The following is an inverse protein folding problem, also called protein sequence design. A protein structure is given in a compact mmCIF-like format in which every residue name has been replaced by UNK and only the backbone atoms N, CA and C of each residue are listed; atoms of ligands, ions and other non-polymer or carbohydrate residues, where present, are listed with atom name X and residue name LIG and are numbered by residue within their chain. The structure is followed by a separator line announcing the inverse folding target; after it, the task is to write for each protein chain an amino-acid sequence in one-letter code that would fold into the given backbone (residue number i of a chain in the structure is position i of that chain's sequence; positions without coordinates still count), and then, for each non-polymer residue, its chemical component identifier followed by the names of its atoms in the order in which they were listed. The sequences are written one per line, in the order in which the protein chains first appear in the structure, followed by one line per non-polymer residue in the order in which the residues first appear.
data_IF_411183863410
#
_entry.id   IF_411183863410
#
_cell.length_a   1.000
_cell.length_b   1.000
_cell.length_c   1.000
_cell.angle_alpha   90.00
_cell.angle_beta   90.00
_cell.angle_gamma   90.00
#
_symmetry.space_group_name_H-M   'P 1'
#
loop_
_entity.id
_entity.type
_entity.pdbx_description
1 polymer ?
#
# COMPACT_ATOMS: atom_id res chain seq x y z
N UNK A 1 -37.74 14.46 3.21
CA UNK A 1 -37.24 15.21 2.34
C UNK A 1 -35.99 14.39 2.54
N UNK A 2 -35.52 13.65 2.04
CA UNK A 2 -34.21 12.72 1.98
C UNK A 2 -32.91 13.22 2.25
N UNK A 3 -32.66 12.27 3.34
CA UNK A 3 -31.24 12.48 3.75
C UNK A 3 -30.00 11.64 2.44
N UNK A 4 -28.88 12.86 2.43
CA UNK A 4 -28.08 11.77 1.54
C UNK A 4 -26.48 11.62 2.41
N UNK A 5 -26.54 10.69 2.95
CA UNK A 5 -25.38 10.12 3.69
C UNK A 5 -24.46 9.69 2.27
N UNK A 6 -23.66 10.44 2.13
CA UNK A 6 -22.31 9.70 1.29
C UNK A 6 -21.91 7.94 1.73
N UNK A 7 -22.18 7.05 0.87
CA UNK A 7 -22.35 5.60 1.45
C UNK A 7 -20.84 5.47 0.80
N UNK A 8 -20.16 6.10 1.66
CA UNK A 8 -18.64 5.41 1.18
C UNK A 8 -18.45 3.87 0.69
N UNK A 9 -17.60 3.89 -0.55
CA UNK A 9 -17.71 2.31 -0.89
C UNK A 9 -17.08 1.19 0.04
N UNK A 10 -17.58 0.30 0.51
CA UNK A 10 -16.52 -0.80 1.50
C UNK A 10 -15.34 -1.15 1.20
N UNK A 11 -14.37 -0.56 -0.66
CA UNK A 11 -12.91 -1.07 -0.58
C UNK A 11 -12.40 -0.67 -0.02
N UNK A 12 -12.23 0.84 0.61
CA UNK A 12 -11.46 2.15 0.91
C UNK A 12 -11.24 1.58 2.52
N UNK A 13 -12.18 0.73 3.27
CA UNK A 13 -11.92 0.10 4.38
C UNK A 13 -10.46 -0.96 4.39
N UNK A 14 -10.32 -1.89 3.48
CA UNK A 14 -9.37 -2.61 2.60
C UNK A 14 -7.82 -1.80 2.88
N UNK A 15 -7.72 -0.22 2.35
CA UNK A 15 -6.83 0.05 2.63
C UNK A 15 -6.11 0.86 3.58
N UNK A 16 -6.72 1.04 4.39
CA UNK A 16 -6.61 1.44 5.62
C UNK A 16 -5.96 1.05 6.62
N UNK A 17 -6.11 -0.39 6.89
CA UNK A 17 -5.44 -1.47 7.79
C UNK A 17 -3.82 -1.89 7.23
N UNK A 18 -3.32 -1.99 8.22
CA UNK A 18 -1.68 -2.33 8.19
C UNK A 18 -0.85 -1.64 7.16
N UNK A 19 -0.15 -1.25 7.36
CA UNK A 19 1.24 -0.69 7.27
C UNK A 19 2.02 -1.18 8.73
N UNK A 20 2.27 -2.42 8.96
CA UNK A 20 2.72 -2.65 10.55
C UNK A 20 4.04 -2.53 10.59
N UNK A 21 4.81 -1.79 11.65
CA UNK A 21 6.09 -1.44 11.89
C UNK A 21 7.03 -2.80 11.18
N UNK A 22 6.97 -3.67 10.29
CA UNK A 22 7.42 -4.81 10.32
C UNK A 22 8.06 -4.70 8.03
N UNK A 23 8.02 -3.14 8.07
CA UNK A 23 8.49 -2.68 7.01
C UNK A 23 9.64 -2.53 6.33
N UNK A 24 10.31 -1.82 8.08
CA UNK A 24 11.64 -1.67 8.10
C UNK A 24 12.47 -2.07 8.54
N UNK A 25 12.14 -3.84 8.69
CA UNK A 25 12.63 -5.01 9.51
C UNK A 25 12.85 -6.31 8.38
N UNK A 26 13.56 -6.30 7.27
CA UNK A 26 14.53 -7.59 6.93
C UNK A 26 12.95 -8.61 6.55
N UNK A 27 13.55 -8.64 5.14
CA UNK A 27 13.60 -9.85 4.58
C UNK A 27 13.20 -9.46 2.66
N UNK A 28 13.85 -10.59 2.18
CA UNK A 28 12.97 -10.33 0.50
C UNK A 28 11.86 -10.82 0.74
N UNK A 29 10.74 -10.10 -0.04
CA UNK A 29 9.78 -10.55 0.29
C UNK A 29 9.74 -11.87 0.06
N UNK A 30 8.80 -12.72 0.68
CA UNK A 30 8.27 -14.24 0.01
C UNK A 30 7.75 -14.60 -1.14
N UNK A 31 7.35 -13.46 -1.58
CA UNK A 31 7.04 -13.38 -2.77
C UNK A 31 7.93 -13.55 -4.04
N UNK A 32 9.02 -13.00 -4.01
CA UNK A 32 10.48 -12.94 -4.52
C UNK A 32 11.28 -14.20 -4.57
N UNK A 33 11.25 -15.04 -3.05
CA UNK A 33 11.94 -15.98 -3.17
C UNK A 33 11.31 -17.00 -3.60
N UNK A 34 9.52 -17.08 -3.76
CA UNK A 34 9.19 -17.97 -4.12
C UNK A 34 9.25 -17.84 -5.59
N UNK A 35 9.20 -16.52 -6.81
CA UNK A 35 8.69 -16.89 -7.56
C UNK A 35 10.52 -16.94 -8.43
N UNK A 36 11.37 -16.85 -7.79
CA UNK A 36 12.42 -17.38 -8.25
C UNK A 36 12.91 -18.84 -8.13
N UNK A 37 12.68 -19.67 -6.95
CA UNK A 37 12.42 -20.86 -6.36
C UNK A 37 11.55 -21.69 -8.10
N UNK A 38 10.35 -21.27 -7.95
CA UNK A 38 9.12 -22.13 -8.95
C UNK A 38 10.09 -21.33 -10.29
N UNK A 39 10.55 -20.22 -10.13
CA UNK A 39 11.15 -19.90 -11.93
C UNK A 39 12.11 -21.03 -11.95
N UNK A 40 13.03 -20.96 -11.08
CA UNK A 40 14.53 -21.45 -11.79
C UNK A 40 14.08 -23.03 -11.69
N UNK A 41 13.07 -23.43 -10.90
CA UNK A 41 12.99 -25.14 -10.33
C UNK A 41 12.31 -25.53 -11.97
N UNK A 42 11.35 -24.46 -12.59
CA UNK A 42 10.16 -24.66 -14.09
C UNK A 42 11.56 -24.95 -15.35
N UNK A 43 12.52 -23.51 -15.23
CA UNK A 43 13.32 -23.87 -16.29
C UNK A 43 14.37 -25.20 -16.24
N UNK A 44 14.82 -25.33 -14.85
CA UNK A 44 15.52 -26.63 -14.80
C UNK A 44 14.85 -27.95 -15.28
N UNK A 45 13.62 -27.81 -14.67
CA UNK A 45 12.67 -29.15 -15.21
C UNK A 45 12.75 -29.26 -16.82
N UNK A 46 12.43 -28.10 -17.43
CA UNK A 46 12.24 -27.83 -19.08
C UNK A 46 14.18 -28.32 -19.78
N UNK A 47 14.67 -28.02 -19.05
CA UNK A 47 16.30 -28.21 -19.56
C UNK A 47 16.73 -29.50 -19.56
N UNK A 48 16.58 -30.26 -18.25
CA UNK A 48 16.62 -31.58 -17.85
C UNK A 48 15.75 -32.32 -18.78
N UNK A 49 14.48 -31.83 -19.10
CA UNK A 49 14.11 -32.97 -20.19
C UNK A 49 14.00 -32.64 -21.52
N UNK A 50 14.85 -31.66 -21.84
CA UNK A 50 14.94 -31.24 -23.76
C UNK A 50 16.35 -31.91 -23.58
N UNK A 51 17.46 -32.08 -22.34
CA UNK A 51 18.99 -32.94 -22.37
C UNK A 51 18.59 -34.43 -22.75
N UNK A 52 17.09 -34.76 -21.59
CA UNK A 52 17.55 -36.11 -21.62
C UNK A 52 16.61 -36.21 -23.40
N UNK A 53 15.82 -35.85 -23.58
CA UNK A 53 15.27 -36.13 -25.19
C UNK A 53 16.35 -36.30 -26.02
N UNK A 54 17.64 -35.39 -25.91
CA UNK A 54 18.96 -35.33 -27.18
C UNK A 54 19.77 -36.53 -26.83
N UNK A 55 19.61 -37.47 -25.65
CA UNK A 55 20.90 -37.84 -25.10
C UNK A 55 21.44 -38.02 -24.33
N UNK A 56 21.79 -36.87 -23.75
CA UNK A 56 22.67 -35.82 -22.86
C UNK A 56 22.61 -36.54 -21.66
N UNK A 57 22.93 -37.68 -21.04
CA UNK A 57 22.42 -37.99 -19.51
C UNK A 57 23.12 -37.38 -18.41
N UNK A 58 24.26 -36.86 -18.55
CA UNK A 58 25.11 -35.52 -17.40
C UNK A 58 24.54 -34.41 -17.57
N UNK A 59 24.06 -33.66 -17.99
CA UNK A 59 22.82 -32.22 -18.35
C UNK A 59 21.41 -32.48 -17.47
N UNK A 60 20.97 -33.63 -17.91
CA UNK A 60 19.76 -33.85 -17.62
C UNK A 60 19.37 -34.10 -15.91
N UNK A 61 20.59 -35.72 -15.91
CA UNK A 61 20.44 -35.67 -14.41
C UNK A 61 20.84 -34.51 -13.10
N UNK A 62 21.76 -33.34 -14.17
CA UNK A 62 21.96 -32.48 -12.93
C UNK A 62 20.74 -31.50 -12.77
N UNK A 63 20.19 -31.13 -14.04
CA UNK A 63 18.83 -30.19 -14.17
C UNK A 63 17.52 -31.10 -13.20
N UNK A 64 17.60 -32.12 -13.11
CA UNK A 64 16.46 -33.13 -12.58
C UNK A 64 16.49 -33.19 -10.81
N UNK A 65 17.52 -33.20 -10.48
CA UNK A 65 18.73 -33.35 -9.39
C UNK A 65 18.54 -31.44 -8.85
N UNK A 66 18.17 -30.80 -9.42
CA UNK A 66 18.51 -29.44 -8.70
C UNK A 66 16.72 -28.77 -8.97
N UNK A 67 15.58 -29.12 -10.13
CA UNK A 67 14.35 -29.08 -9.68
C UNK A 67 14.55 -29.37 -8.62
N UNK A 68 14.61 -31.22 -7.98
CA UNK A 68 14.49 -32.08 -6.73
C UNK A 68 14.85 -30.87 -5.48
N UNK A 69 15.98 -30.81 -5.27
CA UNK A 69 16.34 -29.42 -4.41
C UNK A 69 15.44 -27.85 -4.30
N UNK A 70 15.26 -27.70 -5.41
CA UNK A 70 14.34 -26.37 -5.25
C UNK A 70 13.25 -26.82 -4.80
N UNK A 71 12.33 -28.04 -5.37
CA UNK A 71 10.93 -28.56 -4.98
C UNK A 71 11.10 -28.56 -3.66
N UNK A 72 12.33 -29.54 -2.72
CA UNK A 72 12.32 -29.06 -1.36
C UNK A 72 12.56 -28.12 -1.15
N UNK A 73 13.54 -27.01 -1.35
CA UNK A 73 13.38 -25.62 -0.48
C UNK A 73 12.12 -25.15 -0.39
N UNK A 74 11.52 -25.16 -1.46
CA UNK A 74 10.09 -24.62 -1.75
C UNK A 74 9.22 -25.07 -0.74
N UNK A 75 9.16 -26.60 -0.78
CA UNK A 75 8.24 -27.14 0.66
C UNK A 75 8.43 -27.12 1.97
N UNK A 76 9.91 -26.66 2.29
CA UNK A 76 10.76 -26.24 3.75
C UNK A 76 10.56 -24.93 4.15
N UNK A 77 10.07 -24.35 2.74
CA UNK A 77 10.34 -22.31 3.15
C UNK A 77 8.83 -22.22 3.32
N UNK A 78 7.91 -23.21 2.40
CA UNK A 78 6.37 -23.01 3.36
C UNK A 78 6.26 -23.73 4.80
N UNK A 79 6.85 -24.61 4.97
CA UNK A 79 6.52 -24.95 6.31
C UNK A 79 7.45 -24.78 7.29
N UNK A 80 8.31 -23.75 7.07
CA UNK A 80 9.08 -23.52 8.46
C UNK A 80 9.03 -21.99 8.69
N UNK A 81 8.38 -21.23 7.15
CA UNK A 81 8.56 -19.79 6.99
C UNK A 81 10.08 -19.15 6.98
N UNK A 82 11.21 -19.63 7.14
CA UNK A 82 12.14 -19.46 6.88
C UNK A 82 13.02 -18.63 5.40
N UNK A 83 12.20 -17.31 5.73
CA UNK A 83 13.14 -17.28 4.07
C UNK A 83 14.80 -16.81 4.16
N UNK A 84 15.14 -16.15 4.61
CA UNK A 84 16.54 -15.87 4.99
C UNK A 84 17.18 -17.24 4.46
N UNK A 85 17.58 -18.42 5.57
CA UNK A 85 18.40 -19.28 5.09
C UNK A 85 17.56 -19.56 4.18
N UNK A 86 16.57 -19.96 3.45
CA UNK A 86 16.17 -20.70 2.20
C UNK A 86 16.30 -20.48 0.98
N UNK A 87 16.41 -18.47 0.88
CA UNK A 87 16.60 -17.71 -0.18
C UNK A 87 18.64 -17.75 -0.07
N UNK A 88 19.18 -18.17 0.99
CA UNK A 88 20.82 -18.61 0.99
C UNK A 88 21.17 -19.76 0.38
N UNK A 89 20.50 -20.78 0.93
CA UNK A 89 20.52 -22.77 0.44
C UNK A 89 20.20 -22.11 -0.88
N UNK A 90 19.26 -21.42 -1.24
CA UNK A 90 18.86 -21.88 -3.01
C UNK A 90 19.71 -21.19 -3.61
N UNK A 91 20.44 -20.27 -3.39
CA UNK A 91 21.09 -19.60 -4.68
C UNK A 91 22.88 -20.09 -4.41
N UNK A 92 23.12 -20.54 -3.00
CA UNK A 92 24.37 -21.27 -2.80
C UNK A 92 24.34 -22.82 -3.76
N UNK A 93 23.38 -23.59 -3.81
CA UNK A 93 22.80 -24.94 -4.71
C UNK A 93 22.82 -24.19 -6.39
N UNK A 94 22.50 -22.89 -6.56
CA UNK A 94 22.35 -22.58 -8.26
C UNK A 94 23.40 -22.24 -8.59
N UNK A 95 24.42 -21.45 -7.44
CA UNK A 95 25.79 -20.81 -7.90
C UNK A 95 26.65 -22.41 -8.03
N UNK A 96 26.41 -23.27 -7.57
CA UNK A 96 27.41 -24.74 -7.87
C UNK A 96 26.88 -25.08 -8.76
N UNK A 97 25.37 -25.24 -8.85
CA UNK A 97 25.20 -25.52 -10.38
C UNK A 97 25.61 -25.20 -11.73
N UNK A 98 25.66 -23.99 -11.24
CA UNK A 98 25.86 -23.19 -12.67
C UNK A 98 27.73 -23.12 -12.64
N UNK A 99 28.23 -23.48 -11.84
CA UNK A 99 30.21 -24.08 -11.61
C UNK A 99 30.09 -25.46 -12.46
N UNK A 100 28.97 -26.53 -11.59
CA UNK A 100 29.32 -27.64 -12.38
C UNK A 100 28.83 -27.90 -14.52
N UNK A 101 27.95 -26.69 -14.65
CA UNK A 101 28.05 -26.57 -15.81
C UNK A 101 28.78 -25.97 -16.90
N UNK A 102 29.57 -25.18 -16.16
CA UNK A 102 30.82 -24.63 -16.64
C UNK A 102 31.63 -25.83 -16.52
N UNK A 103 31.93 -26.61 -15.34
CA UNK A 103 32.55 -27.81 -15.61
C UNK A 103 32.97 -28.72 -16.84
N UNK A 104 31.34 -29.16 -17.16
CA UNK A 104 31.44 -30.13 -17.82
C UNK A 104 31.02 -29.60 -19.18
N UNK A 105 30.44 -28.61 -19.38
CA UNK A 105 30.17 -28.42 -21.04
C UNK A 105 28.95 -28.45 -20.99
N UNK A 106 27.46 -27.56 -21.09
CA UNK A 106 26.50 -28.01 -21.68
C UNK A 106 25.99 -28.70 -22.76
N UNK A 107 24.44 -28.98 -22.63
CA UNK A 107 24.45 -29.14 -24.50
C UNK A 107 24.86 -28.40 -25.16
N UNK A 108 25.43 -27.96 -26.54
CA UNK A 108 26.43 -27.19 -27.62
C UNK A 108 27.47 -26.33 -27.35
N UNK A 109 27.80 -26.83 -25.73
CA UNK A 109 29.26 -25.93 -25.18
C UNK A 109 29.02 -24.41 -24.71
N UNK A 110 27.60 -23.98 -24.50
CA UNK A 110 27.08 -22.54 -24.04
C UNK A 110 26.59 -23.00 -22.69
N UNK A 111 26.90 -23.60 -21.74
CA UNK A 111 26.21 -23.71 -20.54
C UNK A 111 26.63 -22.84 -19.87
N UNK A 112 28.00 -21.99 -20.11
CA UNK A 112 28.24 -20.65 -19.44
C UNK A 112 27.56 -19.37 -19.51
N UNK A 113 26.71 -19.57 -20.73
CA UNK A 113 25.72 -18.10 -20.47
C UNK A 113 24.80 -18.06 -19.84
N UNK A 114 24.35 -18.95 -19.23
CA UNK A 114 23.31 -19.49 -18.31
C UNK A 114 23.70 -18.85 -16.85
N UNK A 115 24.74 -18.79 -16.36
CA UNK A 115 25.50 -18.23 -14.89
C UNK A 115 25.88 -16.45 -15.76
N UNK A 116 25.51 -16.26 -16.65
CA UNK A 116 25.05 -14.57 -16.71
C UNK A 116 23.94 -14.13 -15.75
N UNK A 117 22.83 -15.28 -15.45
CA UNK A 117 21.87 -14.83 -14.67
C UNK A 117 22.03 -14.77 -13.25
N UNK A 118 23.12 -15.60 -13.03
CA UNK A 118 23.38 -16.01 -11.35
C UNK A 118 23.78 -14.23 -10.77
N UNK A 119 24.49 -13.40 -11.24
CA UNK A 119 24.55 -11.74 -10.47
C UNK A 119 23.04 -11.18 -9.88
N UNK A 120 22.24 -11.33 -10.92
CA UNK A 120 20.01 -10.55 -10.99
C UNK A 120 20.07 -11.47 -9.86
N UNK A 121 19.82 -13.03 -10.19
CA UNK A 121 19.37 -13.88 -8.88
C UNK A 121 20.12 -13.89 -7.85
N UNK A 122 21.28 -13.55 -7.20
CA UNK A 122 21.90 -13.69 -6.06
C UNK A 122 21.83 -12.04 -5.08
N UNK A 123 21.70 -11.34 -6.25
CA UNK A 123 21.63 -9.67 -5.45
C UNK A 123 20.27 -9.38 -5.16
N UNK A 124 19.47 -9.80 -5.92
CA UNK A 124 17.97 -9.79 -6.05
C UNK A 124 17.53 -10.28 -4.40
N UNK A 125 18.13 -11.48 -4.48
CA UNK A 125 17.23 -12.87 -3.56
C UNK A 125 18.29 -12.66 -1.96
N UNK A 126 19.42 -12.14 -1.91
CA UNK A 126 20.06 -11.89 -0.60
C UNK A 126 20.63 -10.64 -0.50
N UNK A 127 19.90 -9.40 -1.19
CA UNK A 127 20.72 -8.05 -1.23
C UNK A 127 21.69 -7.47 -1.30
N UNK A 128 22.32 -6.65 -1.32
CA UNK A 128 23.75 -5.96 -1.62
C UNK A 128 24.98 -6.36 -1.14
N UNK A 129 24.87 -7.00 0.41
CA UNK A 129 26.20 -7.77 0.70
C UNK A 129 26.54 -9.07 0.46
N UNK A 130 25.59 -9.70 0.87
CA UNK A 130 25.34 -11.11 0.82
C UNK A 130 25.60 -11.50 -0.73
N UNK A 131 24.55 -10.74 -1.57
CA UNK A 131 24.58 -11.07 -3.46
C UNK A 131 25.89 -10.70 -3.92
N UNK A 132 26.31 -9.86 -3.28
CA UNK A 132 28.18 -8.74 -3.80
C UNK A 132 29.20 -10.35 -3.86
N UNK A 133 29.02 -11.27 -2.31
CA UNK A 133 29.96 -11.79 -2.28
C UNK A 133 29.41 -13.26 -2.40
N UNK A 134 28.60 -13.50 -2.99
CA UNK A 134 27.90 -14.62 -3.67
C UNK A 134 28.52 -15.18 -4.79
N UNK A 135 27.98 -13.62 -5.31
CA UNK A 135 28.62 -13.46 -6.85
C UNK A 135 29.63 -13.28 -7.33
N UNK A 136 30.28 -12.61 -6.72
CA UNK A 136 32.26 -12.60 -6.36
C UNK A 136 32.67 -14.13 -6.66
N UNK A 137 32.62 -14.90 -5.45
CA UNK A 137 32.34 -16.75 -5.49
C UNK A 137 32.36 -17.51 -7.15
N UNK A 138 31.04 -17.06 -7.03
CA UNK A 138 30.62 -17.93 -8.64
C UNK A 138 31.88 -17.49 -9.50
N UNK A 139 31.48 -15.91 -9.69
CA UNK A 139 32.68 -15.62 -10.54
C UNK A 139 33.82 -16.44 -10.50
N UNK A 140 34.82 -16.08 -9.09
CA UNK A 140 36.06 -16.96 -8.92
C UNK A 140 36.15 -18.21 -9.32
N UNK A 141 35.22 -19.23 -8.80
CA UNK A 141 35.17 -20.27 -9.48
C UNK A 141 35.10 -20.56 -10.90
N UNK A 142 34.31 -20.07 -12.02
CA UNK A 142 34.24 -20.04 -13.21
C UNK A 142 35.73 -19.50 -13.74
N UNK A 143 36.18 -18.43 -13.41
CA UNK A 143 37.41 -18.20 -13.97
C UNK A 143 38.86 -19.05 -13.62
N UNK A 144 38.66 -20.08 -12.69
CA UNK A 144 39.05 -21.03 -12.13
C UNK A 144 39.15 -22.30 -13.08
N UNK A 145 37.52 -22.67 -13.20
CA UNK A 145 37.09 -23.89 -14.39
C UNK A 145 37.80 -22.91 -16.00
N UNK A 146 37.62 -21.87 -16.22
CA UNK A 146 38.10 -21.51 -17.15
C UNK A 146 39.61 -21.51 -17.20
N UNK A 147 40.35 -21.07 -16.49
CA UNK A 147 42.24 -21.20 -16.54
C UNK A 147 42.42 -22.97 -16.28
N UNK A 148 41.90 -24.07 -15.53
CA UNK A 148 42.21 -25.31 -16.17
C UNK A 148 41.53 -26.24 -17.44
N UNK A 149 40.84 -25.07 -17.95
CA UNK A 149 40.38 -26.01 -18.91
C UNK A 149 41.29 -26.61 -19.91
N UNK A 150 42.05 -25.39 -20.06
CA UNK A 150 43.89 -26.33 -20.72
C UNK A 150 44.24 -27.75 -19.80
N UNK A 151 44.37 -27.86 -19.09
CA UNK A 151 45.10 -28.72 -18.00
C UNK A 151 44.22 -30.13 -17.83
N UNK A 152 42.87 -29.91 -18.16
CA UNK A 152 41.71 -30.93 -17.54
C UNK A 152 41.26 -31.39 -18.54
N UNK A 153 41.41 -32.85 -19.20
CA UNK A 153 40.77 -33.03 -20.28
C UNK A 153 39.14 -33.09 -20.25
N UNK A 154 38.34 -32.90 -19.75
CA UNK A 154 36.83 -33.25 -19.06
C UNK A 154 36.16 -31.79 -19.23
N UNK A 155 36.90 -31.07 -18.99
CA UNK A 155 36.45 -29.03 -19.09
C UNK A 155 36.42 -29.02 -20.42
N UNK A 156 35.74 -28.47 -20.89
CA UNK A 156 35.90 -28.13 -22.71
C UNK A 156 36.37 -26.85 -22.55
N UNK A 157 37.04 -26.71 -23.97
CA UNK A 157 38.15 -25.95 -23.98
C UNK A 157 37.19 -23.91 -24.36
N UNK A 158 37.70 -23.50 -23.67
CA UNK A 158 37.14 -22.49 -23.85
C UNK A 158 38.13 -21.50 -24.51
N UNK A 159 37.27 -21.01 -25.68
CA UNK A 159 38.60 -19.66 -26.49
C UNK A 159 38.53 -18.23 -25.90
N UNK A 160 39.88 -17.92 -25.31
CA UNK A 160 39.72 -16.17 -24.68
C UNK A 160 38.88 -15.37 -25.06
N UNK A 161 38.69 -15.51 -26.61
CA UNK A 161 37.80 -14.24 -26.80
C UNK A 161 36.13 -14.79 -26.27
N UNK A 162 35.95 -15.69 -26.20
CA UNK A 162 34.74 -16.19 -25.57
C UNK A 162 34.73 -15.79 -23.85
N UNK A 163 35.59 -15.95 -23.09
CA UNK A 163 35.68 -15.63 -21.92
C UNK A 163 35.99 -14.64 -21.61
N UNK A 164 36.86 -13.86 -22.05
CA UNK A 164 36.98 -12.17 -21.48
C UNK A 164 35.27 -11.56 -22.21
N UNK A 165 34.64 -12.29 -23.15
CA UNK A 165 33.39 -11.57 -23.72
C UNK A 165 32.81 -11.62 -22.40
N UNK A 166 32.37 -13.11 -21.68
CA UNK A 166 31.67 -13.80 -20.79
C UNK A 166 31.58 -13.03 -19.61
N UNK A 167 32.67 -13.15 -19.47
CA UNK A 167 33.52 -11.88 -17.94
C UNK A 167 33.05 -10.48 -17.68
N UNK A 168 33.21 -10.04 -19.27
CA UNK A 168 32.75 -8.54 -19.48
C UNK A 168 30.97 -8.18 -18.93
N UNK A 169 30.13 -9.25 -19.77
CA UNK A 169 29.11 -8.96 -19.45
C UNK A 169 28.62 -9.41 -18.10
N UNK A 170 29.14 -10.38 -17.38
CA UNK A 170 28.53 -10.85 -15.96
C UNK A 170 29.17 -9.53 -14.97
N UNK A 171 30.26 -8.96 -15.73
CA UNK A 171 31.06 -7.55 -14.38
C UNK A 171 29.91 -6.38 -15.00
N UNK A 172 29.07 -6.18 -16.26
CA UNK A 172 28.23 -5.50 -16.59
C UNK A 172 26.82 -5.46 -15.85
N UNK A 173 26.55 -7.07 -16.15
CA UNK A 173 25.10 -6.90 -15.29
C UNK A 173 25.04 -6.63 -13.79
N UNK A 174 26.51 -7.64 -13.25
CA UNK A 174 26.26 -7.10 -11.81
C UNK A 174 26.43 -5.72 -11.40
N UNK A 175 27.06 -5.43 -12.12
CA UNK A 175 27.29 -3.88 -11.62
C UNK A 175 25.46 -2.67 -11.69
N UNK A 176 25.36 -2.82 -12.97
CA UNK A 176 23.83 -2.42 -13.53
C UNK A 176 22.88 -3.35 -12.09
N UNK A 177 22.74 -4.46 -11.89
CA UNK A 177 22.18 -4.85 -10.82
C UNK A 177 22.58 -4.69 -9.87
N UNK A 178 23.50 -4.28 -9.21
CA UNK A 178 23.87 -3.75 -7.97
C UNK A 178 23.19 -2.04 -7.85
N UNK A 179 23.98 -1.48 -9.09
CA UNK A 179 22.98 0.32 -8.82
C UNK A 179 21.55 -0.25 -8.75
N UNK A 180 21.22 -1.07 -9.98
CA UNK A 180 19.66 -1.11 -9.23
C UNK A 180 18.78 -1.52 -8.22
N UNK A 181 19.64 -2.69 -7.24
CA UNK A 181 19.35 -3.11 -6.23
C UNK A 181 19.55 -2.10 -4.96
N UNK A 182 20.59 -1.21 -4.89
CA UNK A 182 20.94 0.02 -4.05
C UNK A 182 19.92 0.77 -4.19
N UNK A 183 19.66 1.11 -5.48
CA UNK A 183 18.48 1.91 -5.71
C UNK A 183 17.20 1.88 -5.28
N UNK A 184 17.15 1.09 -5.71
CA UNK A 184 15.65 -0.15 -4.85
C UNK A 184 15.32 0.16 -3.53
N UNK A 185 16.50 -0.39 -2.83
CA UNK A 185 16.46 -0.14 -1.20
C UNK A 185 16.32 1.46 -0.75
N UNK A 186 16.72 2.07 -1.67
CA UNK A 186 16.45 3.79 -1.23
C UNK A 186 15.11 3.97 -1.42
N UNK A 187 14.86 3.77 -2.46
CA UNK A 187 13.44 4.43 -2.84
C UNK A 187 12.61 3.72 -2.13
N UNK A 188 12.50 2.53 -1.52
CA UNK A 188 11.45 2.07 -1.08
C UNK A 188 11.00 2.80 0.41
N UNK A 189 12.76 3.03 0.79
CA UNK A 189 12.42 4.17 2.48
C UNK A 189 11.67 5.31 2.18
N UNK A 190 12.23 5.94 1.22
CA UNK A 190 11.89 7.36 0.80
C UNK A 190 10.31 7.15 0.78
N UNK A 191 9.63 6.12 -0.23
CA UNK A 191 8.55 5.67 -0.83
C UNK A 191 7.69 5.58 0.68
N UNK A 192 8.11 5.09 1.70
CA UNK A 192 7.98 4.49 2.80
C UNK A 192 7.64 5.58 3.71
N UNK A 193 8.50 6.50 3.57
CA UNK A 193 8.12 7.65 4.95
C UNK A 193 7.42 8.73 4.34
N UNK A 194 7.58 9.09 2.85
CA UNK A 194 6.17 10.14 2.39
C UNK A 194 4.58 9.37 2.37
N UNK A 195 4.62 8.00 2.37
CA UNK A 195 3.05 7.47 3.20
C UNK A 195 3.14 7.61 4.41
N UNK A 196 3.72 7.68 5.33
CA UNK A 196 3.73 8.06 7.04
C UNK A 196 2.86 9.06 6.51
N UNK A 197 3.68 9.94 6.40
CA UNK A 197 3.58 11.82 6.56
C UNK A 197 2.31 12.11 5.97
N UNK A 198 1.79 11.38 4.53
CA UNK A 198 0.20 11.96 4.17
C UNK A 198 -0.60 10.98 4.91
N UNK A 199 -0.33 10.21 5.65
CA UNK A 199 -1.31 9.30 6.56
C UNK A 199 -1.67 10.05 7.81
N UNK A 200 -0.70 10.59 8.16
CA UNK A 200 -0.46 11.86 9.61
C UNK A 200 -1.21 13.33 9.30
N UNK A 201 -0.84 13.20 7.97
CA UNK A 201 -1.91 14.63 7.59
C UNK A 201 -3.29 14.10 7.06
N UNK A 202 -3.53 13.00 6.68
CA UNK A 202 -4.84 12.86 6.67
C UNK A 202 -5.90 12.39 7.46
N UNK A 203 -5.55 12.08 8.99
CA UNK A 203 -5.76 12.37 10.27
C UNK A 203 -5.74 13.50 11.01
N UNK A 204 -4.94 14.04 10.68
CA UNK A 204 -5.02 15.53 11.91
C UNK A 204 -6.05 16.74 11.09
N UNK A 205 -6.55 16.38 9.50
CA UNK A 205 -7.20 17.45 8.89
C UNK A 205 -8.89 16.28 8.91
N UNK A 206 -8.98 14.98 9.27
CA UNK A 206 -10.25 14.80 10.12
C UNK A 206 -10.42 14.90 11.25
N UNK A 207 -9.70 15.13 12.25
CA UNK A 207 -9.56 15.99 13.76
C UNK A 207 -10.40 16.86 13.66
N UNK A 208 -9.31 17.59 13.07
CA UNK A 208 -9.65 19.47 13.03
C UNK A 208 -10.93 19.82 12.47
N UNK A 209 -11.47 18.56 11.63
CA UNK A 209 -12.83 18.88 10.74
C UNK A 209 -13.79 18.64 12.12
N UNK A 210 -13.70 17.39 12.85
CA UNK A 210 -14.66 16.97 13.72
C UNK A 210 -14.71 17.95 14.64
N UNK A 211 -13.50 18.85 15.01
CA UNK A 211 -13.62 19.58 16.67
C UNK A 211 -14.30 20.76 15.59
N UNK A 212 -13.79 21.58 14.36
CA UNK A 212 -14.76 22.43 13.77
C UNK A 212 -15.91 22.38 14.01
N UNK A 213 -16.53 20.94 13.51
CA UNK A 213 -18.11 20.61 13.47
C UNK A 213 -18.58 20.74 14.74
N UNK A 214 -18.04 20.37 15.61
CA UNK A 214 -18.78 20.32 17.56
C UNK A 214 -18.94 21.58 17.05
N UNK A 215 -17.81 22.41 16.89
CA UNK A 215 -17.55 24.13 17.92
C UNK A 215 -19.23 24.70 16.93
N UNK A 216 -19.00 24.44 15.59
CA UNK A 216 -20.45 25.00 14.68
C UNK A 216 -21.44 24.34 15.11
N UNK A 217 -21.98 23.15 16.10
CA UNK A 217 -23.12 23.02 16.32
C UNK A 217 -22.71 23.58 17.61
N UNK A 218 -22.47 23.74 18.59
CA UNK A 218 -22.01 24.39 19.64
C UNK A 218 -22.48 25.58 19.63
N UNK A 219 -21.82 26.63 18.96
CA UNK A 219 -22.08 28.22 18.23
C UNK A 219 -23.74 28.15 17.89
N UNK A 220 -24.13 26.88 17.18
CA UNK A 220 -25.57 26.90 16.87
C UNK A 220 -26.65 27.03 17.58
N UNK A 221 -26.44 26.10 18.92
CA UNK A 221 -27.22 26.11 20.14
C UNK A 221 -27.23 27.12 21.20
N UNK A 222 -26.26 27.15 21.46
CA UNK A 222 -25.69 29.22 22.24
C UNK A 222 -26.71 30.31 21.53
N UNK A 223 -26.74 30.22 20.01
CA UNK A 223 -27.42 31.26 19.32
C UNK A 223 -28.65 31.06 19.33
N UNK A 224 -29.76 29.65 19.24
CA UNK A 224 -30.79 29.33 19.48
C UNK A 224 -31.52 29.89 20.64
N UNK A 225 -30.31 29.52 22.18
CA UNK A 225 -30.91 29.75 23.46
C UNK A 225 -30.82 31.42 23.19
N UNK A 226 -30.05 32.25 22.90
CA UNK A 226 -30.81 33.64 22.94
C UNK A 226 -31.39 34.08 22.34
N UNK A 227 -31.67 33.45 21.23
CA UNK A 227 -33.30 33.84 20.23
C UNK A 227 -34.35 33.43 20.95
N UNK A 228 -34.21 32.11 21.51
CA UNK A 228 -35.43 31.96 22.94
C UNK A 228 -35.83 32.52 23.62
N UNK A 229 -34.51 33.02 24.78
CA UNK A 229 -34.49 34.09 25.72
C UNK A 229 -35.07 35.42 24.82
N UNK A 230 -34.37 35.98 23.95
CA UNK A 230 -35.02 37.09 23.09
C UNK A 230 -36.56 37.31 22.88
N UNK A 231 -37.13 35.83 22.56
CA UNK A 231 -38.22 35.83 22.32
C UNK A 231 -39.14 36.04 23.42
N UNK A 232 -38.70 35.91 25.15
CA UNK A 232 -40.15 35.94 25.94
C UNK A 232 -39.90 37.83 26.30
N UNK A 233 -41.24 38.36 25.88
CA UNK A 233 -41.97 39.18 26.04
C UNK A 233 -42.62 39.36 27.25
N UNK A 234 -41.86 40.52 28.06
CA UNK A 234 -42.53 40.62 29.26
C UNK A 234 -44.07 41.46 29.31
N UNK A 235 -45.07 40.72 29.91
CA UNK A 235 -46.50 41.08 29.95
C UNK A 235 -46.81 41.68 31.08
N UNK A 236 -47.35 42.73 30.83
CA UNK A 236 -48.05 43.32 32.59
C UNK A 236 -49.25 42.40 32.99
N UNK A 237 -49.24 41.87 34.34
CA UNK A 237 -50.15 41.15 34.48
C UNK A 237 -51.71 42.02 34.95
N UNK A 238 -51.49 42.94 34.88
CA UNK A 238 -52.81 43.82 35.48
C UNK A 238 -53.75 44.61 33.83
N UNK A 239 -52.60 44.76 32.91
CA UNK A 239 -52.84 45.57 32.07
C UNK A 239 -53.03 44.71 30.25
N UNK A 240 -51.94 43.98 30.59
CA UNK A 240 -51.98 43.01 29.24
C UNK A 240 -50.91 43.54 28.41
N UNK A 241 -50.21 44.90 28.50
CA UNK A 241 -48.91 45.55 27.39
C UNK A 241 -47.51 44.79 27.89
N UNK A 242 -46.68 45.03 26.87
CA UNK A 242 -45.71 44.93 26.73
C UNK A 242 -44.50 45.51 27.43
N UNK A 243 -43.48 45.16 27.53
CA UNK A 243 -42.14 45.91 27.98
C UNK A 243 -41.45 45.92 27.09
N UNK A 244 -40.42 46.74 26.25
CA UNK A 244 -39.79 47.08 25.48
C UNK A 244 -37.87 46.90 26.07
N UNK A 245 -37.20 46.67 25.13
CA UNK A 245 -36.14 46.66 25.13
C UNK A 245 -35.24 48.06 26.53
N UNK A 246 -35.99 48.87 26.14
CA UNK A 246 -35.71 50.55 27.02
C UNK A 246 -36.48 50.50 27.88
N UNK A 247 -37.35 49.46 28.16
CA UNK A 247 -37.76 49.67 29.66
C UNK A 247 -39.14 50.22 29.34
N UNK A 248 -40.19 50.98 28.08
CA UNK A 248 -41.34 51.64 27.90
C UNK A 248 -42.34 50.10 27.60
N UNK A 249 -43.36 50.11 28.68
CA UNK A 249 -44.67 49.62 28.21
C UNK A 249 -45.61 50.03 27.02
N UNK A 250 -45.78 49.01 26.23
CA UNK A 250 -46.40 49.97 25.15
C UNK A 250 -47.72 48.24 24.23
N UNK A 251 -48.83 48.32 23.94
CA UNK A 251 -49.19 47.46 23.29
C UNK A 251 -49.12 46.67 22.47
N UNK A 252 -49.28 45.41 21.95
CA UNK A 252 -48.57 44.26 21.91
C UNK A 252 -48.62 44.96 19.90
N UNK A 253 -49.84 45.66 19.51
CA UNK A 253 -49.46 46.00 17.93
C UNK A 253 -48.93 47.19 17.99
N UNK A 254 -48.26 47.78 18.62
CA UNK A 254 -47.16 48.61 18.63
C UNK A 254 -45.73 47.93 18.32
N UNK A 255 -45.42 47.09 18.90
CA UNK A 255 -44.38 45.82 19.59
C UNK A 255 -44.28 45.29 18.35
N UNK A 256 -45.45 44.35 17.77
CA UNK A 256 -45.51 43.72 16.65
C UNK A 256 -45.07 44.60 15.09
N UNK A 257 -45.76 45.72 15.11
CA UNK A 257 -45.02 46.49 13.87
C UNK A 257 -44.02 47.08 13.86
N UNK A 258 -43.60 47.71 14.73
CA UNK A 258 -42.33 47.88 14.89
C UNK A 258 -41.16 46.91 14.83
N UNK A 259 -41.37 45.90 15.61
CA UNK A 259 -40.09 44.76 15.25
C UNK A 259 -40.63 43.72 14.78
N UNK A 260 -41.09 43.69 13.82
CA UNK A 260 -41.18 42.97 12.33
C UNK A 260 -41.94 43.69 11.44
N UNK A 261 -42.03 43.30 10.08
CA UNK A 261 -42.41 43.70 9.15
C UNK A 261 -44.10 43.34 8.68
N UNK A 262 -44.59 43.13 9.59
CA UNK A 262 -46.30 42.73 9.95
C UNK A 262 -46.66 43.51 9.78
N UNK A 263 -47.88 44.36 9.31
CA UNK A 263 -48.81 44.88 8.97
C UNK A 263 -50.13 44.27 9.91
N UNK A 264 -50.73 45.03 11.25
CA UNK A 264 -52.01 44.33 11.79
C UNK A 264 -53.22 45.32 11.18
N UNK A 265 -53.97 44.71 10.61
CA UNK A 265 -55.72 44.95 10.63
C UNK A 265 -56.22 44.59 11.48
N UNK A 266 -57.39 45.75 11.88
CA UNK A 266 -58.55 45.61 12.47
C UNK A 266 -59.66 44.65 12.45
N UNK A 267 -60.00 43.60 13.00
CA UNK A 267 -61.14 42.89 12.96
C UNK A 267 -61.80 42.20 14.39
N UNK A 268 -63.27 41.63 14.20
CA UNK A 268 -63.82 41.51 15.26
C UNK A 268 -64.36 39.86 14.87
N UNK A 269 -63.68 39.16 16.11
CA UNK A 269 -64.40 37.63 16.11
C UNK A 269 -65.79 36.88 15.82
N UNK A 270 -65.82 36.18 15.54
CA UNK A 270 -67.40 35.41 15.58
C UNK A 270 -68.21 35.47 16.83
N UNK A 271 -67.12 35.42 18.11
CA UNK A 271 -67.66 35.35 19.78
C UNK A 271 -67.88 36.55 20.20
N UNK A 272 -66.35 37.77 20.23
CA UNK A 272 -66.67 38.82 20.42
C UNK A 272 -68.12 39.81 19.40
N UNK A 273 -68.65 39.14 18.08
CA UNK A 273 -69.78 40.23 17.55
C UNK A 273 -70.67 39.54 18.08
N UNK A 274 -70.92 38.07 18.11
CA UNK A 274 -72.00 37.73 19.16
C UNK A 274 -72.61 38.82 20.40
N UNK A 275 -71.10 39.07 20.94
CA UNK A 275 -71.62 39.59 22.44
C UNK A 275 -71.53 41.34 22.30
N UNK A 276 -70.90 41.87 21.57
CA UNK A 276 -71.12 43.14 21.66
C UNK A 276 -71.96 43.65 21.01
N UNK A 277 -73.11 43.02 19.56
CA UNK A 277 -73.55 43.51 18.86
C UNK A 277 -75.12 41.92 19.48
N UNK A 278 -75.04 41.40 20.10
CA UNK A 278 -76.17 40.72 20.54
C UNK A 278 -77.81 41.22 20.27
N UNK A 279 -77.52 42.05 20.81
CA UNK A 279 -79.13 43.42 20.61
C UNK A 279 -79.36 43.85 19.18
N UNK A 280 -78.63 43.02 18.20
CA UNK A 280 -78.65 43.78 16.97
C UNK A 280 -78.50 42.73 15.87
N UNK A 281 -78.48 41.54 16.33
CA UNK A 281 -78.33 40.69 15.66
C UNK A 281 -79.80 39.79 15.40
N UNK A 282 -80.13 39.76 14.16
CA UNK A 282 -81.73 39.41 14.17
C UNK A 282 -81.62 37.90 13.93
N UNK A 283 -83.00 37.35 15.24
CA UNK A 283 -83.35 36.54 15.41
C UNK A 283 -83.42 35.30 14.36
N UNK A 284 -82.69 34.06 14.20
CA UNK A 284 -82.34 33.42 12.78
C UNK A 284 -83.12 32.09 13.80
#
# INVERSE_FOLDING_TARGET
MTDPRPSFPRWRRRISGVLPDDVARQSTPLALVNATLLGAGSFALLFGTLAWLRGNRLPAILDFSLTLLLAFLYVRLQLRRDVARTAALATALGGLFFLALVAHGSVLESGFVWMLVYPVMALMVLGARRGTLATALVLAGALVCFGLSHTVEWIPVYSFPVVLRAVAVYLLLFLFTLIMEVTRTTFFTQLSAAHGEQSRQALQLERINEEKSALIQDLERSLGEVRALRGLLPVCTGCGKLRDDDGYWMELGNYLSRNTDTVLTHGICPSCSRELYADFMPEK
#
